data_IF_205440634981
#
_entry.id   IF_205440634981
#
_cell.length_a   1.000
_cell.length_b   1.000
_cell.length_c   1.000
_cell.angle_alpha   90.00
_cell.angle_beta   90.00
_cell.angle_gamma   90.00
#
_symmetry.space_group_name_H-M   'P 1'
#
loop_
_entity.id
_entity.type
_entity.pdbx_description
1 polymer ?
#
# COMPACT_ATOMS: atom_id res chain seq x y z
N UNK A 1 14.41 41.67 10.39
CA UNK A 1 13.94 43.22 10.15
C UNK A 1 13.33 43.53 8.89
N UNK A 2 12.32 44.63 9.39
CA UNK A 2 11.47 44.96 8.42
C UNK A 2 12.05 45.25 7.07
N UNK A 3 10.93 44.42 5.91
CA UNK A 3 11.31 44.68 4.96
C UNK A 3 10.33 45.86 4.40
N UNK A 4 10.76 47.05 3.66
CA UNK A 4 9.94 48.15 3.02
C UNK A 4 9.44 48.25 1.61
N UNK A 5 9.02 48.98 1.14
CA UNK A 5 8.98 49.07 -0.34
C UNK A 5 8.56 50.82 -0.77
N UNK A 6 9.05 51.13 -1.36
CA UNK A 6 8.53 52.63 -1.70
C UNK A 6 7.75 52.87 -3.00
N UNK A 7 6.95 53.64 -1.93
CA UNK A 7 5.79 53.26 -3.48
C UNK A 7 6.00 54.76 -4.09
N UNK A 8 6.00 54.80 -5.68
CA UNK A 8 5.93 56.00 -6.56
C UNK A 8 4.90 56.67 -6.58
N UNK A 9 4.80 58.23 -6.40
CA UNK A 9 3.65 59.30 -6.00
C UNK A 9 2.54 59.18 -6.83
N UNK A 10 2.86 58.37 -8.40
CA UNK A 10 1.21 58.89 -9.61
C UNK A 10 1.52 57.56 -10.22
N UNK A 11 1.75 56.15 -8.87
CA UNK A 11 0.85 54.64 -9.09
C UNK A 11 -0.05 54.80 -8.43
N UNK A 12 -1.42 55.10 -9.10
CA UNK A 12 -2.30 54.07 -8.79
C UNK A 12 -2.30 52.44 -8.55
N UNK A 13 -1.10 51.97 -8.21
CA UNK A 13 -0.88 50.76 -8.00
C UNK A 13 -1.67 50.12 -6.78
N UNK A 14 -2.62 49.39 -6.99
CA UNK A 14 -3.65 48.63 -6.03
C UNK A 14 -2.63 47.94 -5.25
N UNK A 15 -2.24 48.66 -4.35
CA UNK A 15 -1.51 47.54 -3.31
C UNK A 15 -1.52 45.98 -3.19
N UNK A 16 -0.82 45.07 -3.41
CA UNK A 16 -1.26 43.74 -2.91
C UNK A 16 -1.42 43.53 -1.37
N UNK A 17 -2.89 43.19 -0.81
CA UNK A 17 -2.89 43.19 0.14
C UNK A 17 -2.62 42.31 0.89
N UNK A 18 -2.58 40.95 0.68
CA UNK A 18 -2.65 39.69 0.39
C UNK A 18 -1.29 39.36 0.10
N UNK A 19 0.02 39.03 0.37
CA UNK A 19 1.40 38.52 -0.10
C UNK A 19 1.71 37.11 0.35
N UNK A 20 1.99 35.99 -0.72
CA UNK A 20 2.11 34.61 -0.10
C UNK A 20 3.74 35.29 0.33
N UNK A 21 4.12 33.89 1.35
CA UNK A 21 5.32 33.72 2.23
C UNK A 21 6.04 32.48 1.61
N UNK A 22 6.98 32.61 1.08
CA UNK A 22 8.36 31.60 0.93
C UNK A 22 8.82 30.92 1.49
N UNK A 23 9.01 29.81 1.78
CA UNK A 23 10.47 29.67 2.16
C UNK A 23 11.54 29.28 1.20
N UNK A 24 12.91 30.23 1.52
CA UNK A 24 14.21 30.55 1.11
C UNK A 24 14.96 30.32 1.20
N UNK A 25 16.26 30.42 0.79
CA UNK A 25 17.43 30.31 1.16
C UNK A 25 17.81 31.44 1.79
N UNK A 26 18.94 31.72 2.72
CA UNK A 26 19.83 32.75 3.20
C UNK A 26 20.52 33.55 1.82
N UNK A 27 19.89 34.84 2.38
CA UNK A 27 20.49 35.75 1.40
C UNK A 27 19.20 36.06 0.49
N UNK A 28 18.13 35.61 -0.02
CA UNK A 28 17.55 36.08 -0.85
C UNK A 28 16.29 36.77 -0.04
N UNK A 29 15.37 37.48 -0.82
CA UNK A 29 14.30 38.25 -0.19
C UNK A 29 13.26 37.96 -0.36
N UNK A 30 12.16 38.16 0.44
CA UNK A 30 10.56 37.71 -0.57
C UNK A 30 9.87 38.18 -1.14
N UNK A 31 10.45 40.18 -1.74
CA UNK A 31 10.12 40.26 -2.64
C UNK A 31 10.55 39.90 -4.12
N UNK A 32 11.98 39.43 -4.41
CA UNK A 32 12.29 38.82 -5.08
C UNK A 32 12.00 37.27 -5.75
N UNK A 33 11.48 36.21 -4.91
CA UNK A 33 10.73 35.26 -5.00
C UNK A 33 9.19 35.49 -5.48
N UNK A 34 8.58 36.60 -4.88
CA UNK A 34 7.61 36.36 -5.24
C UNK A 34 7.33 37.12 -6.77
N UNK A 35 8.38 38.03 -7.15
CA UNK A 35 8.72 38.38 -8.28
C UNK A 35 9.22 37.53 -9.26
N UNK A 36 10.06 35.72 -9.12
CA UNK A 36 10.48 35.03 -9.75
C UNK A 36 9.66 34.19 -10.11
N UNK A 37 8.39 33.75 -9.19
CA UNK A 37 7.54 32.75 -8.84
C UNK A 37 6.28 33.68 -10.31
N UNK A 38 6.04 34.77 -9.85
CA UNK A 38 5.55 35.54 -10.93
C UNK A 38 5.49 35.58 -12.22
N UNK A 39 7.13 35.81 -13.13
CA UNK A 39 7.70 35.25 -14.34
C UNK A 39 7.14 34.11 -14.53
N UNK A 40 7.98 32.81 -13.60
CA UNK A 40 7.77 31.63 -13.94
C UNK A 40 6.13 31.15 -13.78
N UNK A 41 5.24 31.39 -13.30
CA UNK A 41 3.62 31.57 -13.55
C UNK A 41 3.30 32.48 -14.91
N UNK A 42 3.53 33.07 -14.79
CA UNK A 42 3.06 34.17 -15.96
C UNK A 42 3.28 33.21 -17.75
N UNK A 43 4.79 32.68 -17.62
CA UNK A 43 5.76 32.39 -18.78
C UNK A 43 5.04 30.80 -18.94
N UNK A 44 5.25 29.89 -17.74
CA UNK A 44 5.18 28.53 -18.03
C UNK A 44 3.85 28.24 -17.05
N UNK A 45 2.70 28.60 -16.62
CA UNK A 45 1.16 28.46 -16.21
C UNK A 45 0.52 27.67 -16.76
N UNK A 46 0.08 28.12 -17.65
CA UNK A 46 -0.09 27.39 -19.13
C UNK A 46 0.32 26.15 -19.64
N UNK A 47 1.44 26.04 -19.69
CA UNK A 47 2.15 24.27 -19.28
C UNK A 47 2.11 23.35 -18.54
N UNK A 48 1.62 23.55 -17.52
CA UNK A 48 0.57 22.93 -16.46
C UNK A 48 0.65 21.88 -16.68
N UNK A 49 -0.05 20.18 -16.69
CA UNK A 49 -0.70 19.44 -17.64
C UNK A 49 -1.36 19.18 -16.00
N UNK A 50 -2.62 19.61 -16.52
CA UNK A 50 -4.00 18.95 -15.90
C UNK A 50 -5.06 18.59 -16.83
N UNK A 51 -5.42 17.70 -16.54
CA UNK A 51 -6.46 16.26 -17.69
C UNK A 51 -7.32 16.08 -16.76
N UNK A 52 -7.85 16.65 -15.80
CA UNK A 52 -9.37 16.52 -14.45
C UNK A 52 -10.21 16.57 -15.55
N UNK A 53 -11.55 15.59 -16.30
CA UNK A 53 -12.41 15.86 -16.63
C UNK A 53 -13.30 17.13 -16.15
N UNK A 54 -13.67 17.93 -17.67
CA UNK A 54 -14.68 19.12 -17.21
C UNK A 54 -15.86 18.88 -16.54
N UNK A 55 -16.23 17.67 -16.52
CA UNK A 55 -17.43 17.26 -15.54
C UNK A 55 -17.40 17.12 -14.41
N UNK A 56 -16.01 16.58 -14.57
CA UNK A 56 -15.41 16.05 -12.59
C UNK A 56 -15.42 17.67 -11.95
N UNK A 57 -14.63 18.72 -12.60
CA UNK A 57 -14.11 20.12 -11.94
C UNK A 57 -15.51 21.05 -12.20
N UNK A 58 -16.61 20.47 -12.84
CA UNK A 58 -17.91 21.70 -12.97
C UNK A 58 -18.88 20.36 -11.44
N UNK A 59 -18.77 19.48 -11.37
CA UNK A 59 -19.90 18.61 -10.16
C UNK A 59 -19.10 18.96 -9.04
N UNK A 60 -18.01 19.42 -8.72
CA UNK A 60 -16.86 19.35 -7.42
C UNK A 60 -16.34 20.67 -7.55
N UNK A 61 -16.84 21.84 -8.09
CA UNK A 61 -16.96 23.36 -8.27
C UNK A 61 -14.52 23.50 -7.91
N UNK A 62 -14.28 23.05 -8.84
CA UNK A 62 -13.02 23.01 -9.07
C UNK A 62 -12.29 23.98 -10.31
N UNK A 63 -11.41 24.90 -10.17
CA UNK A 63 -10.84 25.72 -10.97
C UNK A 63 -10.06 24.79 -11.63
N UNK A 64 -9.31 25.58 -12.67
CA UNK A 64 -8.17 24.85 -13.69
C UNK A 64 -6.73 25.09 -12.33
N UNK A 65 -5.81 24.04 -12.94
CA UNK A 65 -4.48 23.97 -11.86
C UNK A 65 -3.90 25.83 -12.37
N UNK A 66 -4.18 25.91 -13.48
CA UNK A 66 -3.59 27.15 -13.68
C UNK A 66 -3.90 28.43 -12.99
N UNK A 67 -5.24 28.49 -12.85
CA UNK A 67 -5.82 29.27 -11.96
C UNK A 67 -5.69 29.79 -10.71
N UNK A 68 -5.71 27.93 -10.36
CA UNK A 68 -5.37 27.33 -8.70
C UNK A 68 -3.85 28.00 -8.59
N UNK A 69 -3.27 27.85 -8.67
CA UNK A 69 -1.43 28.24 -8.69
C UNK A 69 -1.52 30.08 -9.04
N UNK A 70 -2.15 30.29 -9.54
CA UNK A 70 -2.15 31.98 -10.14
C UNK A 70 -2.79 32.80 -8.55
N UNK A 71 -3.97 32.00 -7.86
CA UNK A 71 -4.63 32.36 -7.02
C UNK A 71 -3.95 32.54 -5.85
N UNK A 72 -2.83 31.34 -5.77
CA UNK A 72 -2.12 30.69 -4.55
C UNK A 72 -0.62 32.30 -4.45
N UNK A 73 -0.23 32.00 -5.41
CA UNK A 73 0.65 32.98 -5.62
C UNK A 73 0.50 34.71 -5.85
N UNK A 74 -0.62 35.11 -6.37
CA UNK A 74 -0.90 36.24 -6.54
C UNK A 74 -2.28 36.53 -6.24
N UNK A 75 -2.77 36.18 -5.16
CA UNK A 75 -4.00 36.09 -4.27
C UNK A 75 -4.60 37.96 -4.87
N UNK A 76 -5.59 37.54 -5.38
CA UNK A 76 -7.14 39.01 -5.44
C UNK A 76 -6.91 39.98 -4.13
N UNK A 77 -6.91 41.22 -4.20
CA UNK A 77 -6.77 41.89 -2.76
C UNK A 77 -8.42 41.74 -2.27
N UNK A 78 -9.40 41.00 -2.11
CA UNK A 78 -10.56 40.69 -2.05
C UNK A 78 -10.61 39.05 -1.49
N UNK A 79 -9.48 38.73 -1.83
CA UNK A 79 -9.18 37.05 -1.39
C UNK A 79 -9.43 36.94 0.14
N UNK A 80 -10.00 35.46 0.66
CA UNK A 80 -10.34 35.65 2.05
C UNK A 80 -8.86 35.30 2.60
N UNK A 81 -8.50 35.44 3.76
CA UNK A 81 -6.52 35.61 4.19
C UNK A 81 -6.91 33.99 5.10
N UNK A 82 -8.04 33.86 5.48
CA UNK A 82 -8.24 33.11 6.42
C UNK A 82 -8.14 31.47 5.84
N UNK A 83 -9.00 31.55 4.46
CA UNK A 83 -8.90 29.94 3.68
C UNK A 83 -7.54 30.23 2.84
N UNK A 84 -6.88 31.23 2.76
CA UNK A 84 -5.55 30.84 2.24
C UNK A 84 -4.67 30.25 3.26
N UNK A 85 -4.51 30.94 4.50
CA UNK A 85 -3.88 30.10 5.51
C UNK A 85 -3.92 28.85 6.13
N UNK A 86 -5.52 28.61 6.07
CA UNK A 86 -6.03 26.88 6.58
C UNK A 86 -5.87 26.02 5.54
N UNK A 87 -5.92 26.76 4.10
CA UNK A 87 -5.80 25.25 3.02
C UNK A 87 -6.68 25.33 2.44
N UNK A 88 -8.10 26.16 2.96
CA UNK A 88 -9.47 25.68 2.59
C UNK A 88 -9.74 26.31 1.58
N UNK A 89 -9.06 27.23 0.83
CA UNK A 89 -9.51 27.81 -0.50
C UNK A 89 -9.91 27.05 -1.64
N UNK A 90 -10.69 27.56 -2.49
CA UNK A 90 -10.82 26.43 -3.98
C UNK A 90 -9.54 26.59 -5.02
N UNK A 91 -8.71 27.46 -4.44
CA UNK A 91 -7.51 26.89 -5.27
C UNK A 91 -6.43 25.96 -4.90
N UNK A 92 -6.74 25.83 -3.34
CA UNK A 92 -6.14 24.95 -2.43
C UNK A 92 -6.26 23.72 -3.02
N UNK A 93 -7.98 23.57 -2.75
CA UNK A 93 -8.63 22.14 -3.13
C UNK A 93 -8.66 21.93 -4.43
N UNK A 94 -8.15 23.01 -5.42
CA UNK A 94 -8.16 22.18 -6.65
C UNK A 94 -7.04 21.21 -7.14
N UNK A 95 -5.84 21.87 -6.12
CA UNK A 95 -4.57 21.04 -6.22
C UNK A 95 -4.36 20.34 -5.79
N UNK A 96 -5.10 20.15 -4.53
CA UNK A 96 -5.32 18.63 -4.18
C UNK A 96 -6.23 17.69 -4.64
N UNK A 97 -7.15 18.20 -5.33
CA UNK A 97 -8.05 17.24 -5.89
C UNK A 97 -7.11 16.67 -7.07
N UNK A 98 -6.34 17.60 -8.08
CA UNK A 98 -5.85 16.81 -9.15
C UNK A 98 -5.40 16.11 -8.67
N UNK A 99 -3.86 16.41 -7.78
CA UNK A 99 -3.12 15.43 -7.07
C UNK A 99 -3.65 14.07 -7.10
N UNK A 100 -4.33 14.01 -5.88
CA UNK A 100 -5.82 13.06 -5.49
C UNK A 100 -6.13 12.19 -6.26
N UNK A 101 -6.41 12.72 -7.69
CA UNK A 101 -7.42 12.18 -8.63
C UNK A 101 -6.67 11.44 -9.41
N UNK A 102 -5.38 11.78 -9.71
CA UNK A 102 -4.03 11.03 -10.11
C UNK A 102 -3.78 9.58 -10.09
N UNK A 103 -3.78 9.70 -8.07
CA UNK A 103 -3.48 8.84 -7.09
C UNK A 103 -4.59 7.68 -7.46
N UNK A 104 -5.72 8.16 -7.22
CA UNK A 104 -6.86 7.46 -7.32
C UNK A 104 -6.77 6.53 -8.97
N UNK A 105 -6.75 7.39 -9.64
CA UNK A 105 -6.85 6.97 -11.27
C UNK A 105 -5.63 5.71 -11.10
N UNK A 106 -4.35 5.96 -10.70
CA UNK A 106 -3.27 5.12 -10.55
C UNK A 106 -3.71 3.86 -10.00
N UNK A 107 -4.52 3.66 -8.63
CA UNK A 107 -4.74 2.78 -7.98
C UNK A 107 -6.22 2.22 -8.76
N UNK A 108 -7.28 3.06 -9.31
CA UNK A 108 -8.03 2.42 -10.09
C UNK A 108 -7.52 1.29 -11.55
N UNK A 109 -7.00 1.86 -11.82
CA UNK A 109 -6.24 1.06 -12.96
C UNK A 109 -5.52 -0.42 -12.45
N UNK A 110 -4.65 0.10 -11.26
CA UNK A 110 -4.35 -1.37 -10.52
C UNK A 110 -5.28 -2.34 -10.05
N UNK A 111 -6.24 -1.67 -9.42
CA UNK A 111 -7.40 -2.76 -9.14
C UNK A 111 -7.99 -3.33 -10.25
N UNK A 112 -8.40 -2.27 -11.53
CA UNK A 112 -8.68 -3.17 -12.69
C UNK A 112 -7.87 -4.49 -13.31
N UNK A 113 -6.73 -4.21 -13.42
CA UNK A 113 -5.86 -4.95 -14.24
C UNK A 113 -5.63 -6.18 -13.32
N UNK A 114 -5.56 -6.16 -11.99
CA UNK A 114 -6.03 -6.97 -10.63
C UNK A 114 -7.09 -7.82 -10.51
N UNK A 115 -8.19 -7.15 -11.00
CA UNK A 115 -9.42 -7.90 -10.93
C UNK A 115 -9.82 -8.91 -12.13
N UNK A 116 -8.78 -8.67 -13.08
CA UNK A 116 -8.85 -9.65 -14.21
C UNK A 116 -7.60 -11.19 -14.27
N UNK A 117 -6.78 -10.59 -13.33
CA UNK A 117 -6.39 -11.72 -12.66
C UNK A 117 -6.95 -13.31 -12.29
N UNK A 118 -6.49 -14.17 -12.81
CA UNK A 118 -7.74 -15.49 -12.90
C UNK A 118 -6.60 -16.40 -11.37
N UNK A 119 -7.61 -16.71 -10.55
CA UNK A 119 -7.16 -16.76 -9.23
C UNK A 119 -7.69 -18.72 -9.20
N UNK A 120 -6.98 -19.31 -8.62
CA UNK A 120 -7.15 -21.01 -8.19
C UNK A 120 -8.54 -20.92 -6.87
N UNK A 121 -9.32 -21.66 -7.58
CA UNK A 121 -10.89 -21.76 -6.34
C UNK A 121 -11.01 -22.46 -5.44
N UNK A 122 -10.28 -22.57 -3.87
CA UNK A 122 -10.07 -23.29 -3.07
C UNK A 122 -11.67 -23.86 -2.53
N UNK A 123 -12.38 -25.09 -2.33
CA UNK A 123 -14.04 -25.33 -1.77
C UNK A 123 -13.56 -25.57 -0.57
N UNK A 124 -14.69 -26.34 0.36
CA UNK A 124 -14.13 -27.16 1.38
C UNK A 124 -14.28 -27.96 0.79
N UNK A 125 -13.35 -29.20 1.33
CA UNK A 125 -13.26 -30.37 1.06
C UNK A 125 -14.15 -31.35 2.04
N UNK A 126 -13.97 -32.46 1.95
CA UNK A 126 -14.26 -33.81 2.88
C UNK A 126 -13.19 -33.82 3.83
N UNK A 127 -12.15 -33.85 4.08
CA UNK A 127 -11.09 -33.61 4.91
C UNK A 127 -11.36 -32.05 5.29
N UNK A 128 -11.49 -31.75 6.63
CA UNK A 128 -11.98 -30.84 7.23
C UNK A 128 -10.24 -30.84 7.87
N UNK A 129 -9.27 -30.18 7.78
CA UNK A 129 -7.78 -29.79 8.17
C UNK A 129 -7.90 -28.69 9.01
N UNK A 130 -9.40 -27.59 8.58
CA UNK A 130 -9.34 -26.73 9.91
C UNK A 130 -10.18 -27.34 10.72
N UNK A 131 -11.36 -28.07 10.69
CA UNK A 131 -11.62 -28.66 11.72
C UNK A 131 -10.70 -29.45 12.92
N UNK A 132 -9.85 -30.01 12.33
CA UNK A 132 -8.57 -30.75 12.78
C UNK A 132 -7.94 -29.43 14.26
N UNK A 133 -7.64 -28.65 13.12
CA UNK A 133 -6.69 -28.10 13.84
C UNK A 133 -7.82 -27.02 14.79
N UNK A 134 -9.00 -26.80 14.88
CA UNK A 134 -9.54 -26.59 15.69
C UNK A 134 -9.42 -27.28 17.12
N UNK A 135 -9.66 -28.84 16.65
CA UNK A 135 -9.82 -29.21 18.11
C UNK A 135 -8.13 -29.53 18.60
N UNK A 136 -7.27 -28.83 18.40
CA UNK A 136 -6.16 -28.65 18.87
C UNK A 136 -5.26 -27.78 18.98
N UNK A 137 -5.81 -26.34 19.27
CA UNK A 137 -6.37 -25.37 20.10
C UNK A 137 -6.45 -25.38 21.95
N UNK A 138 -5.61 -24.65 22.48
CA UNK A 138 -5.67 -24.63 23.58
C UNK A 138 -6.81 -23.62 23.99
N UNK A 139 -7.33 -22.53 22.71
CA UNK A 139 -7.90 -21.52 22.97
C UNK A 139 -8.90 -21.46 22.19
N UNK A 140 -10.02 -20.63 21.98
CA UNK A 140 -11.17 -20.75 20.75
C UNK A 140 -11.05 -19.43 20.05
N UNK A 141 -11.28 -19.47 19.22
CA UNK A 141 -11.19 -18.36 17.68
C UNK A 141 -12.10 -16.78 18.41
N UNK A 142 -11.34 -15.76 17.96
CA UNK A 142 -12.52 -14.73 18.47
C UNK A 142 -13.50 -14.54 17.70
N UNK A 143 -14.39 -14.00 17.66
CA UNK A 143 -15.00 -13.01 16.94
C UNK A 143 -14.72 -12.81 15.69
N UNK A 144 -13.72 -11.59 15.66
CA UNK A 144 -12.73 -11.07 15.02
C UNK A 144 -12.33 -11.83 13.84
N UNK A 145 -11.45 -13.18 14.58
CA UNK A 145 -11.21 -14.04 13.29
C UNK A 145 -11.73 -14.82 12.75
N UNK A 146 -12.62 -15.56 13.27
CA UNK A 146 -13.58 -15.95 12.47
C UNK A 146 -14.25 -15.36 11.83
N UNK A 147 -14.63 -13.91 11.71
CA UNK A 147 -15.22 -12.80 10.78
C UNK A 147 -14.12 -13.09 9.61
N UNK A 148 -12.80 -12.64 10.13
CA UNK A 148 -11.96 -12.52 9.15
C UNK A 148 -11.71 -13.58 8.10
N UNK A 149 -11.93 -14.79 8.69
CA UNK A 149 -11.65 -16.00 7.92
C UNK A 149 -12.74 -16.51 7.12
N UNK A 150 -13.61 -16.63 7.60
CA UNK A 150 -15.11 -16.17 6.50
C UNK A 150 -14.98 -15.28 5.37
N UNK A 151 -14.32 -14.19 5.78
CA UNK A 151 -13.94 -13.17 4.55
C UNK A 151 -12.84 -13.52 3.36
N UNK A 152 -11.75 -14.20 4.66
CA UNK A 152 -10.95 -15.24 3.96
C UNK A 152 -11.22 -16.48 2.38
N UNK A 153 -12.17 -17.15 3.10
CA UNK A 153 -12.36 -18.68 2.58
C UNK A 153 -13.56 -17.20 1.07
N UNK A 154 -14.14 -16.83 1.77
CA UNK A 154 -15.27 -15.83 0.76
C UNK A 154 -14.46 -15.74 -1.00
N UNK A 155 -13.56 -15.48 -0.58
CA UNK A 155 -12.45 -14.66 -1.58
C UNK A 155 -11.72 -15.72 -2.19
N UNK A 156 -11.03 -16.74 -1.39
CA UNK A 156 -10.31 -18.12 -1.71
C UNK A 156 -11.71 -19.13 -2.84
N UNK A 157 -12.84 -18.76 -2.57
CA UNK A 157 -13.83 -19.62 -3.47
C UNK A 157 -13.88 -19.06 -4.70
N UNK A 158 -13.79 -17.39 -4.97
CA UNK A 158 -13.75 -17.21 -6.00
C UNK A 158 -12.77 -17.78 -7.24
N UNK A 159 -13.22 -16.85 -8.51
CA UNK A 159 -12.17 -17.61 -9.95
C UNK A 159 -11.25 -16.31 -9.79
N UNK A 160 -11.20 -15.33 -8.75
CA UNK A 160 -10.24 -13.96 -8.65
C UNK A 160 -9.02 -14.48 -7.93
N UNK A 161 -7.62 -13.84 -8.08
CA UNK A 161 -6.66 -14.09 -7.02
C UNK A 161 -6.60 -12.88 -5.77
N UNK A 162 -6.72 -13.92 -4.50
CA UNK A 162 -7.44 -13.34 -3.46
C UNK A 162 -5.72 -11.96 -3.17
N UNK A 163 -5.94 -10.92 -2.88
CA UNK A 163 -5.26 -9.99 -2.42
C UNK A 163 -6.08 -9.09 -1.42
N UNK A 164 -5.58 -9.46 0.32
CA UNK A 164 -6.14 -8.86 1.29
C UNK A 164 -4.62 -8.63 1.96
N UNK A 165 -5.18 -7.18 2.44
CA UNK A 165 -4.43 -6.55 4.08
C UNK A 165 -5.23 -6.84 5.25
N UNK A 166 -4.42 -8.17 5.79
CA UNK A 166 -4.80 -8.21 7.52
C UNK A 166 -4.13 -7.32 8.68
N UNK A 167 -5.21 -6.28 9.11
CA UNK A 167 -4.94 -5.69 10.09
C UNK A 167 -5.13 -6.27 11.52
N UNK A 168 -3.94 -6.03 12.38
CA UNK A 168 -4.45 -5.94 13.72
C UNK A 168 -3.08 -5.98 14.50
N UNK A 169 -3.39 -5.48 16.06
CA UNK A 169 -2.60 -5.38 16.94
C UNK A 169 -1.71 -6.13 17.20
N UNK A 170 -0.28 -6.21 17.83
CA UNK A 170 0.73 -7.52 18.29
C UNK A 170 -0.25 -8.00 19.10
N UNK A 171 -0.57 -9.81 18.75
CA UNK A 171 -0.71 -10.80 19.64
C UNK A 171 -1.98 -10.84 19.60
N UNK A 172 -2.83 -10.26 18.24
CA UNK A 172 -3.84 -10.23 17.95
C UNK A 172 -4.58 -11.95 17.54
N UNK A 173 -3.36 -12.36 17.12
CA UNK A 173 -3.23 -13.91 16.75
C UNK A 173 -3.27 -13.95 14.93
N UNK A 174 -2.56 -12.92 14.53
CA UNK A 174 -3.03 -12.92 12.90
C UNK A 174 -2.45 -14.23 12.05
N UNK A 175 -1.15 -14.79 13.00
CA UNK A 175 -0.65 -15.71 12.41
C UNK A 175 -1.19 -17.03 12.60
N UNK A 176 -2.63 -17.08 13.09
CA UNK A 176 -3.10 -18.21 13.59
C UNK A 176 -4.28 -18.15 12.12
N UNK A 177 -4.90 -17.06 11.64
CA UNK A 177 -5.46 -16.73 10.86
C UNK A 177 -4.53 -16.98 9.27
N UNK A 178 -3.63 -16.70 9.08
CA UNK A 178 -2.86 -17.10 8.49
C UNK A 178 -2.73 -19.03 8.11
N UNK A 179 -2.77 -19.30 9.41
CA UNK A 179 -2.50 -20.87 9.22
C UNK A 179 -4.07 -21.38 8.43
N UNK A 180 -4.66 -20.86 9.12
CA UNK A 180 -6.03 -21.27 8.53
C UNK A 180 -6.58 -21.51 7.52
N UNK A 181 -6.34 -20.06 6.80
CA UNK A 181 -6.16 -19.71 5.31
C UNK A 181 -5.17 -20.92 4.41
N UNK A 182 -4.13 -20.66 5.01
CA UNK A 182 -2.96 -22.13 4.87
C UNK A 182 -3.85 -23.38 4.37
N UNK A 183 -4.40 -23.65 5.76
CA UNK A 183 -5.36 -24.97 5.69
C UNK A 183 -5.98 -25.08 4.43
N UNK A 184 -6.54 -24.32 3.92
CA UNK A 184 -8.00 -24.26 2.55
C UNK A 184 -7.28 -23.93 1.59
N UNK A 185 -5.96 -23.89 1.37
CA UNK A 185 -5.49 -24.20 0.12
C UNK A 185 -4.36 -25.81 0.05
N UNK A 186 -3.98 -26.06 1.22
CA UNK A 186 -3.30 -27.51 1.69
C UNK A 186 -4.53 -28.70 1.05
N UNK A 187 -5.62 -28.26 1.66
CA UNK A 187 -6.71 -29.49 1.34
C UNK A 187 -6.91 -29.42 0.06
N UNK A 188 -6.86 -28.82 -0.60
CA UNK A 188 -7.25 -28.21 -2.40
C UNK A 188 -5.65 -29.23 -3.25
N UNK A 189 -5.05 -29.04 -1.99
CA UNK A 189 -3.50 -29.61 -3.30
C UNK A 189 -2.88 -28.74 -3.69
N UNK A 190 -2.85 -27.45 -3.14
CA UNK A 190 -1.70 -26.30 -3.20
C UNK A 190 -1.02 -26.24 -2.26
N UNK A 191 0.08 -25.85 -2.04
CA UNK A 191 1.23 -25.36 -1.16
C UNK A 191 1.02 -24.11 -1.10
N UNK A 192 1.41 -23.73 0.58
CA UNK A 192 1.17 -22.35 1.06
C UNK A 192 2.60 -21.75 1.66
N UNK A 193 2.79 -20.32 1.11
CA UNK A 193 3.73 -20.07 1.36
C UNK A 193 3.90 -18.63 2.11
N UNK A 194 5.20 -18.65 3.24
CA UNK A 194 4.84 -17.67 3.99
C UNK A 194 5.95 -17.03 4.29
N UNK A 195 6.19 -15.32 3.89
CA UNK A 195 7.43 -14.92 3.77
C UNK A 195 7.36 -13.49 5.06
N UNK A 196 8.77 -13.68 5.33
CA UNK A 196 8.66 -12.86 6.77
C UNK A 196 10.05 -12.29 6.13
N UNK A 197 9.96 -10.96 7.10
CA UNK A 197 11.11 -9.68 6.49
C UNK A 197 13.08 -10.38 7.05
N UNK A 198 12.85 -11.13 8.22
CA UNK A 198 14.09 -11.25 8.95
C UNK A 198 14.01 -12.69 9.14
N UNK A 199 15.08 -13.40 9.22
CA UNK A 199 15.05 -15.14 9.57
C UNK A 199 14.57 -15.10 10.80
N UNK A 200 14.87 -14.64 11.88
CA UNK A 200 14.20 -14.53 12.81
C UNK A 200 12.54 -14.46 12.97
N UNK A 201 12.23 -13.99 12.79
CA UNK A 201 10.49 -13.96 12.00
C UNK A 201 10.45 -14.87 11.15
N UNK A 202 11.31 -15.28 10.44
CA UNK A 202 10.35 -16.88 9.36
C UNK A 202 10.51 -18.05 10.84
N UNK A 203 11.50 -18.03 11.30
CA UNK A 203 11.69 -18.76 12.36
C UNK A 203 10.92 -19.05 13.62
N UNK A 204 10.28 -17.47 13.93
CA UNK A 204 9.06 -17.89 14.85
C UNK A 204 8.19 -18.35 13.97
N UNK A 205 7.68 -17.78 13.09
CA UNK A 205 6.32 -18.49 12.27
C UNK A 205 6.40 -20.08 12.09
N UNK A 206 7.57 -20.61 11.69
CA UNK A 206 7.83 -22.17 11.64
C UNK A 206 7.69 -22.25 12.82
N UNK A 207 8.47 -21.53 13.99
CA UNK A 207 8.25 -22.81 15.25
C UNK A 207 6.78 -22.95 15.49
N UNK A 208 6.21 -21.69 15.73
CA UNK A 208 4.49 -21.61 15.86
C UNK A 208 3.31 -22.36 15.11
N UNK A 209 3.55 -22.77 14.09
CA UNK A 209 2.81 -23.67 13.18
C UNK A 209 3.25 -24.97 13.27
N UNK A 210 4.84 -25.34 13.27
CA UNK A 210 5.34 -26.68 13.06
C UNK A 210 4.86 -27.97 14.25
N UNK A 211 4.49 -27.25 15.29
CA UNK A 211 3.63 -28.03 16.61
C UNK A 211 2.44 -29.00 15.57
N UNK A 212 1.32 -27.94 14.96
CA UNK A 212 0.61 -28.19 14.42
C UNK A 212 0.42 -28.69 12.92
N UNK A 213 1.24 -28.33 12.25
CA UNK A 213 1.37 -29.27 10.95
C UNK A 213 1.79 -30.58 11.17
N UNK A 214 2.47 -30.76 11.95
CA UNK A 214 3.34 -32.28 12.38
C UNK A 214 1.56 -32.91 13.24
N UNK A 215 1.01 -32.61 13.97
CA UNK A 215 -0.28 -33.13 14.39
C UNK A 215 -1.15 -32.96 13.30
N UNK A 216 -1.15 -32.87 12.16
CA UNK A 216 -1.93 -32.44 10.96
C UNK A 216 -1.08 -33.90 9.96
N UNK A 217 -0.32 -33.76 10.37
CA UNK A 217 1.00 -34.87 8.87
C UNK A 217 0.88 -34.08 7.80
N UNK A 218 1.21 -32.56 8.15
CA UNK A 218 1.63 -31.64 6.74
C UNK A 218 2.88 -31.56 7.01
N UNK A 219 3.68 -31.32 5.81
CA UNK A 219 4.89 -31.14 5.80
C UNK A 219 5.54 -30.09 5.53
N UNK A 220 5.86 -29.12 6.91
CA UNK A 220 6.25 -27.94 6.78
C UNK A 220 7.94 -27.96 6.42
N UNK A 221 8.38 -26.86 5.62
CA UNK A 221 10.10 -26.53 5.93
C UNK A 221 10.03 -25.04 6.15
N UNK A 222 11.58 -24.73 6.16
CA UNK A 222 12.22 -23.27 6.72
C UNK A 222 13.05 -23.08 5.70
N UNK A 223 12.79 -22.09 5.01
CA UNK A 223 14.39 -21.60 3.82
C UNK A 223 14.57 -20.39 4.10
N UNK A 224 15.59 -20.52 4.97
CA UNK A 224 16.25 -19.18 4.75
C UNK A 224 17.73 -19.06 4.10
N UNK A 225 18.78 -17.61 4.10
CA UNK A 225 19.62 -17.29 3.53
C UNK A 225 20.76 -18.27 4.13
N UNK A 226 20.74 -17.98 5.71
CA UNK A 226 21.87 -18.72 6.41
C UNK A 226 21.67 -20.44 6.34
N UNK A 227 21.14 -20.94 5.42
CA UNK A 227 21.45 -22.62 5.43
C UNK A 227 22.08 -23.01 4.69
N UNK A 228 22.43 -24.50 5.18
CA UNK A 228 23.87 -24.80 4.37
C UNK A 228 23.42 -24.90 2.82
N UNK A 229 24.35 -24.91 1.84
CA UNK A 229 23.91 -25.48 0.72
C UNK A 229 23.03 -27.02 0.18
N UNK A 230 23.75 -27.82 1.02
CA UNK A 230 23.25 -29.27 1.17
C UNK A 230 21.67 -29.24 1.13
N UNK A 231 21.51 -29.05 2.29
CA UNK A 231 20.54 -28.50 3.15
C UNK A 231 18.84 -28.08 2.34
N UNK A 232 19.87 -26.56 1.70
CA UNK A 232 19.12 -26.12 0.94
C UNK A 232 18.31 -26.97 -0.74
N UNK A 233 19.54 -27.23 -0.78
CA UNK A 233 19.09 -28.12 -2.75
C UNK A 233 18.28 -28.75 -1.82
N UNK A 234 18.09 -29.92 -0.65
CA UNK A 234 17.29 -31.14 -0.39
C UNK A 234 15.99 -30.35 -0.27
N UNK A 235 15.74 -29.27 0.76
CA UNK A 235 14.41 -28.84 0.80
C UNK A 235 13.80 -28.37 -0.58
N UNK A 236 14.78 -27.96 -1.06
CA UNK A 236 14.25 -27.15 -2.64
C UNK A 236 13.76 -28.57 -3.61
N UNK A 237 14.18 -29.41 -3.64
CA UNK A 237 13.80 -30.56 -4.28
C UNK A 237 12.77 -30.80 -3.78
N UNK A 238 12.42 -31.23 -3.10
CA UNK A 238 11.27 -31.50 -2.13
C UNK A 238 10.13 -30.71 -2.14
N UNK A 239 10.28 -29.40 -1.72
CA UNK A 239 9.67 -28.40 -2.85
C UNK A 239 8.85 -28.24 -3.89
N UNK A 240 9.86 -28.60 -5.22
CA UNK A 240 9.52 -28.79 -6.40
C UNK A 240 8.75 -30.26 -6.90
N UNK A 241 9.07 -31.14 -5.71
CA UNK A 241 8.04 -32.74 -6.03
C UNK A 241 6.60 -32.38 -5.37
N UNK A 242 6.27 -31.25 -4.58
CA UNK A 242 4.88 -31.10 -3.46
C UNK A 242 4.96 -31.88 -2.60
N UNK A 243 6.50 -32.28 -1.92
CA UNK A 243 6.13 -33.10 -0.97
C UNK A 243 5.97 -32.28 0.20
N UNK A 244 6.07 -30.69 0.39
CA UNK A 244 6.31 -29.81 1.23
C UNK A 244 4.99 -28.85 1.31
N UNK A 245 3.87 -28.84 2.01
CA UNK A 245 2.68 -28.41 1.73
C UNK A 245 2.85 -27.02 2.07
N UNK A 246 3.63 -26.36 3.24
CA UNK A 246 3.76 -25.18 4.20
C UNK A 246 5.18 -24.51 4.17
N UNK A 247 6.05 -23.67 2.96
CA UNK A 247 7.07 -23.04 3.18
C UNK A 247 7.04 -21.75 3.77
N UNK A 248 7.92 -21.37 4.78
CA UNK A 248 8.06 -20.43 5.86
C UNK A 248 9.44 -19.84 5.49
N UNK A 249 9.72 -18.66 5.07
CA UNK A 249 10.85 -18.50 4.93
C UNK A 249 11.26 -16.36 4.56
N UNK A 250 12.11 -16.62 3.91
CA UNK A 250 12.38 -15.05 4.15
C UNK A 250 12.42 -14.59 2.43
N UNK A 251 12.64 -13.38 2.27
CA UNK A 251 13.35 -13.22 0.79
C UNK A 251 14.09 -14.36 -0.13
N UNK A 252 14.53 -15.10 0.31
CA UNK A 252 15.27 -16.44 -0.22
C UNK A 252 14.22 -17.18 -1.07
N UNK A 253 12.96 -16.86 -0.55
CA UNK A 253 11.61 -17.70 -1.60
C UNK A 253 11.10 -16.93 -2.79
N UNK A 254 11.90 -15.77 -3.07
CA UNK A 254 11.74 -15.10 -3.79
C UNK A 254 12.71 -14.96 -5.31
N UNK A 255 13.97 -15.73 -4.78
CA UNK A 255 14.89 -15.90 -5.17
C UNK A 255 15.06 -16.87 -6.84
N UNK A 256 15.90 -16.90 -7.87
CA UNK A 256 15.85 -17.88 -8.89
C UNK A 256 16.23 -19.02 -8.22
N UNK A 257 15.65 -19.60 -8.96
CA UNK A 257 15.42 -21.21 -9.08
C UNK A 257 14.57 -22.14 -7.74
N UNK A 258 13.66 -20.90 -6.96
CA UNK A 258 12.88 -21.80 -6.15
C UNK A 258 11.61 -22.03 -7.08
N UNK A 259 11.20 -23.42 -7.30
CA UNK A 259 10.32 -23.11 -7.82
C UNK A 259 8.75 -24.12 -7.16
N UNK A 260 7.69 -23.66 -6.88
CA UNK A 260 6.87 -23.77 -6.16
C UNK A 260 5.66 -24.46 -7.25
N UNK A 261 5.65 -25.52 -7.24
CA UNK A 261 4.65 -25.98 -8.61
C UNK A 261 3.43 -26.09 -8.57
N UNK A 262 2.71 -26.03 -7.01
CA UNK A 262 1.05 -25.55 -6.78
C UNK A 262 1.32 -24.75 -5.90
N UNK A 263 1.77 -23.13 -6.12
CA UNK A 263 1.50 -22.37 -4.83
C UNK A 263 0.19 -22.12 -5.39
N UNK A 264 -0.84 -22.01 -3.78
CA UNK A 264 -1.86 -21.40 -4.10
C UNK A 264 -2.35 -20.13 -2.64
N UNK A 265 -1.53 -20.39 -1.90
CA UNK A 265 -1.34 -18.99 -1.16
C UNK A 265 0.15 -18.59 -0.60
N UNK A 266 -0.12 -17.18 -0.88
CA UNK A 266 1.33 -16.25 -0.63
C UNK A 266 0.71 -15.47 1.06
N UNK A 267 1.64 -15.52 2.30
CA UNK A 267 1.77 -14.73 3.16
C UNK A 267 2.69 -14.01 3.43
N UNK A 268 2.82 -12.58 3.41
CA UNK A 268 3.67 -12.15 3.33
C UNK A 268 3.33 -11.10 4.71
N UNK A 269 4.26 -11.07 5.86
CA UNK A 269 4.34 -10.58 7.05
C UNK A 269 5.18 -9.17 6.70
N UNK A 270 4.84 -8.23 7.76
CA UNK A 270 5.50 -6.75 7.87
C UNK A 270 5.62 -6.46 6.53
N UNK A 271 5.26 -6.21 5.54
CA UNK A 271 5.60 -6.24 3.94
C UNK A 271 6.64 -4.63 4.17
N UNK A 272 6.12 -3.73 4.77
CA UNK A 272 7.07 -2.65 4.61
C UNK A 272 8.29 -2.03 4.69
N UNK A 273 9.10 -3.86 5.68
CA UNK A 273 9.75 -3.68 6.02
C UNK A 273 10.89 -4.59 5.20
N UNK A 274 10.59 -4.90 3.85
CA UNK A 274 11.07 -5.70 2.59
C UNK A 274 12.15 -4.69 1.98
N UNK A 275 11.45 -3.27 2.20
CA UNK A 275 11.95 -2.33 1.34
C UNK A 275 11.54 -2.16 0.35
N UNK A 276 11.77 -0.92 -0.70
CA UNK A 276 10.94 -1.48 -2.16
C UNK A 276 12.32 -2.17 -3.21
N UNK A 277 11.84 -3.13 -3.62
CA UNK A 277 13.05 -4.31 -4.96
C UNK A 277 13.05 -3.13 -5.75
#
# INVERSE_FOLDING_TARGET
HPEFEVLEPDGDQELQKILPVYLRPGGLSLSLMRKWIGHALAEYGSLIPSYLPPPTMKRQGLISLTQALAQLHQPDAQADPSALNDGSSVAHRSILFDELFYLQLGLGLRKKSRSESEGAIFTRQSKDLAAAMEGLLPFTLTRAQIRVLGEIYKDMESSRAMQRLMQGDVGSGKTMVAWFASLRAIENGYQAVWMAPTELLAEQHYRSVNRFSNALGINAALLTASQPAKERKSILDRIGRGEIQLIVGTHALIQEGVQIPQMGLGVVDEQHRFGVL
#
